data_IF_826284065600
#
_entry.id   IF_826284065600
#
_cell.length_a   1.000
_cell.length_b   1.000
_cell.length_c   1.000
_cell.angle_alpha   90.00
_cell.angle_beta   90.00
_cell.angle_gamma   90.00
#
_symmetry.space_group_name_H-M   'P 1'
#
loop_
_entity.id
_entity.type
_entity.pdbx_description
1 polymer ?
#
# COMPACT_ATOMS: atom_id res chain seq x y z
N UNK A 1 20.65 3.19 -2.18
CA UNK A 1 19.46 2.62 -2.44
C UNK A 1 19.01 1.79 -2.24
N UNK A 2 18.84 1.56 -0.80
CA UNK A 2 17.57 -0.06 -0.79
C UNK A 2 16.48 -0.26 -1.92
N UNK A 3 16.55 -1.18 -2.18
CA UNK A 3 15.48 -1.81 -3.29
C UNK A 3 14.53 -2.27 -2.12
N UNK A 4 13.22 -1.52 -2.44
CA UNK A 4 12.18 -2.46 -1.20
C UNK A 4 11.61 -3.77 -2.72
N UNK A 5 12.03 -4.62 -1.79
CA UNK A 5 11.81 -6.10 -2.25
C UNK A 5 10.54 -5.87 -3.02
N UNK A 6 10.09 -6.89 -3.79
CA UNK A 6 8.94 -6.84 -4.36
C UNK A 6 8.53 -7.99 -3.64
N UNK A 7 7.75 -7.76 -3.10
CA UNK A 7 7.10 -8.73 -2.08
C UNK A 7 5.38 -8.66 -3.17
N UNK A 8 5.47 -10.16 -3.43
CA UNK A 8 4.32 -10.50 -3.71
C UNK A 8 3.50 -10.81 -2.14
N UNK A 9 2.34 -10.28 -2.00
CA UNK A 9 1.84 -10.74 -1.17
C UNK A 9 0.92 -12.05 -1.43
N UNK A 10 0.91 -12.61 -0.58
CA UNK A 10 -0.34 -13.67 -0.34
C UNK A 10 -2.05 -13.19 -0.34
N UNK A 11 -2.61 -13.42 -0.71
CA UNK A 11 -4.04 -13.25 0.44
C UNK A 11 -3.82 -13.53 1.61
N UNK A 12 -4.07 -11.96 2.46
CA UNK A 12 -3.81 -12.06 4.01
C UNK A 12 -4.42 -13.05 4.86
N UNK A 13 -2.69 -13.95 4.60
CA UNK A 13 -2.76 -15.19 5.35
C UNK A 13 -2.84 -14.89 6.67
N UNK A 14 -3.11 -15.35 7.41
CA UNK A 14 -3.18 -14.77 9.52
C UNK A 14 -1.46 -15.41 10.09
N UNK A 15 -0.70 -15.30 9.01
CA UNK A 15 0.75 -16.06 8.99
C UNK A 15 1.74 -14.81 8.37
N UNK A 16 1.12 -13.96 7.99
CA UNK A 16 1.85 -12.89 7.54
C UNK A 16 2.81 -12.07 8.51
N UNK A 17 4.08 -12.03 8.31
CA UNK A 17 5.01 -11.12 9.47
C UNK A 17 3.97 -9.94 9.40
N UNK A 18 4.07 -9.40 10.56
CA UNK A 18 3.84 -8.02 10.50
C UNK A 18 5.44 -6.98 10.61
N UNK A 19 4.79 -5.62 9.95
CA UNK A 19 5.58 -5.10 10.09
C UNK A 19 6.75 -4.65 10.62
N UNK A 20 7.64 -4.56 11.45
CA UNK A 20 9.02 -4.37 12.29
C UNK A 20 8.52 -2.51 12.15
N UNK A 21 9.34 -2.79 13.44
CA UNK A 21 9.63 -1.07 14.20
C UNK A 21 10.34 0.24 12.58
N UNK A 22 11.73 -0.95 12.82
CA UNK A 22 12.12 -0.22 11.84
C UNK A 22 11.90 -0.06 9.79
N UNK A 23 11.07 -1.02 9.96
CA UNK A 23 10.80 -1.32 8.62
C UNK A 23 9.51 -0.04 8.49
N UNK A 24 8.93 0.18 9.27
CA UNK A 24 7.68 1.55 9.58
C UNK A 24 8.91 2.55 9.43
N UNK A 25 9.73 2.82 10.24
CA UNK A 25 10.81 4.17 9.93
C UNK A 25 11.09 4.55 8.39
N UNK A 26 11.79 3.53 7.71
CA UNK A 26 11.64 3.60 6.71
C UNK A 26 11.06 3.85 5.42
N UNK A 27 9.67 3.20 5.64
CA UNK A 27 8.27 3.24 5.21
C UNK A 27 8.03 4.73 5.15
N UNK A 28 8.18 5.56 6.31
CA UNK A 28 7.49 6.94 7.03
C UNK A 28 8.61 7.76 5.78
N UNK A 29 10.24 7.27 5.96
CA UNK A 29 10.54 8.38 4.94
C UNK A 29 10.33 8.51 3.45
N UNK A 30 9.54 6.39 2.70
CA UNK A 30 9.87 6.48 1.43
C UNK A 30 8.60 6.93 1.12
N UNK A 31 7.05 7.56 1.90
CA UNK A 31 5.45 7.36 1.89
C UNK A 31 5.71 9.00 2.50
N UNK A 32 6.10 10.44 2.62
CA UNK A 32 5.89 11.30 2.86
C UNK A 32 4.91 11.76 2.84
N UNK A 33 3.73 11.75 2.27
CA UNK A 33 2.46 12.09 1.36
C UNK A 33 1.36 10.92 2.49
N UNK A 34 1.69 9.95 2.78
CA UNK A 34 0.96 8.81 3.34
C UNK A 34 0.62 8.63 4.74
N UNK A 35 -0.45 8.10 5.23
CA UNK A 35 -1.32 8.33 7.05
C UNK A 35 -0.84 6.99 7.41
N UNK A 36 0.01 6.50 8.28
CA UNK A 36 0.87 5.45 8.62
C UNK A 36 -0.93 5.63 10.02
N UNK A 37 -1.67 4.43 9.83
CA UNK A 37 -3.08 4.46 10.56
C UNK A 37 -3.13 2.83 11.19
N UNK A 38 -3.60 2.63 12.82
CA UNK A 38 -4.16 1.34 13.12
C UNK A 38 -5.68 1.05 12.94
N UNK A 39 -6.04 0.34 11.67
CA UNK A 39 -7.39 -0.03 11.37
C UNK A 39 -7.26 -1.53 11.43
N UNK A 40 -8.39 -1.80 12.52
CA UNK A 40 -8.87 -3.36 12.69
C UNK A 40 -8.11 -4.08 13.37
N UNK A 41 -7.08 -3.54 14.48
CA UNK A 41 -5.52 -3.98 15.02
C UNK A 41 -5.06 -4.25 14.01
N UNK A 42 -4.51 -3.91 13.03
CA UNK A 42 -3.62 -4.21 11.61
C UNK A 42 -2.75 -2.63 11.15
N UNK A 43 -1.86 -2.43 11.20
CA UNK A 43 -1.25 -1.43 10.82
C UNK A 43 -1.19 -1.31 9.25
N UNK A 44 -2.23 -0.07 8.86
CA UNK A 44 -2.34 0.34 7.54
C UNK A 44 -1.76 1.55 6.97
N UNK A 45 -1.45 1.80 5.51
CA UNK A 45 -1.14 2.99 4.72
C UNK A 45 -1.87 3.65 4.22
N UNK A 46 -2.48 4.77 4.90
CA UNK A 46 -3.62 5.65 3.75
C UNK A 46 -3.21 6.49 3.23
N UNK A 47 -3.89 6.84 1.99
CA UNK A 47 -4.00 8.17 1.20
C UNK A 47 -5.07 8.45 0.60
N UNK A 48 -5.33 9.94 0.37
CA UNK A 48 -6.56 10.21 -0.18
C UNK A 48 -5.73 10.77 -1.42
N UNK A 49 -6.47 10.89 -2.72
CA UNK A 49 -6.41 10.51 -3.92
C UNK A 49 -7.70 11.67 -4.64
N UNK A 50 -7.11 13.06 -5.08
CA UNK A 50 -7.99 13.85 -5.65
C UNK A 50 -8.25 13.63 -7.53
N UNK A 51 -9.08 13.99 -8.30
CA UNK A 51 -9.15 13.99 -9.32
C UNK A 51 -10.03 14.75 -9.98
N UNK A 52 -9.51 15.25 -11.25
CA UNK A 52 -10.51 16.51 -11.71
C UNK A 52 -12.00 16.20 -11.89
N UNK A 53 -11.75 14.77 -12.65
CA UNK A 53 -13.30 14.20 -12.74
C UNK A 53 -13.07 12.76 -12.90
N UNK A 54 -14.53 12.43 -13.00
CA UNK A 54 -14.87 11.00 -12.51
C UNK A 54 -13.96 9.94 -13.51
N UNK A 55 -13.51 10.45 -14.48
CA UNK A 55 -12.92 9.56 -15.67
C UNK A 55 -11.77 9.41 -15.49
N UNK A 56 -10.74 10.48 -14.54
CA UNK A 56 -9.36 10.28 -14.26
C UNK A 56 -9.30 9.08 -13.10
N UNK A 57 -10.62 9.01 -12.22
CA UNK A 57 -10.69 8.14 -11.31
C UNK A 57 -10.97 6.95 -11.51
N UNK A 58 -11.59 6.94 -12.44
CA UNK A 58 -11.52 5.56 -13.18
C UNK A 58 -10.44 4.27 -13.46
N UNK A 59 -9.83 5.55 -14.80
CA UNK A 59 -8.33 5.27 -15.08
C UNK A 59 -7.28 4.50 -14.25
N UNK A 60 -7.63 5.32 -13.12
CA UNK A 60 -6.41 5.26 -11.86
C UNK A 60 -6.84 3.44 -11.47
N UNK A 61 -8.47 3.74 -11.10
CA UNK A 61 -8.33 2.89 -10.41
C UNK A 61 -8.58 1.32 -11.25
N UNK A 62 -9.28 1.30 -12.65
CA UNK A 62 -8.48 0.36 -13.51
C UNK A 62 -7.19 -0.26 -13.20
N UNK A 63 -6.11 1.04 -13.53
CA UNK A 63 -4.81 0.70 -13.51
C UNK A 63 -4.41 -0.37 -11.69
N UNK A 64 -4.91 0.10 -10.71
CA UNK A 64 -4.48 -0.05 -9.37
C UNK A 64 -4.86 -1.51 -9.83
N UNK A 65 -6.50 -2.20 -9.99
CA UNK A 65 -6.99 -3.62 -9.68
C UNK A 65 -5.64 -4.17 -10.80
N UNK A 66 -5.47 -3.55 -11.85
CA UNK A 66 -4.36 -4.72 -12.98
C UNK A 66 -3.55 -5.08 -12.00
N UNK A 67 -2.50 -3.99 -11.45
CA UNK A 67 -1.25 -4.16 -10.15
C UNK A 67 -1.48 -5.04 -9.16
N UNK A 68 -2.73 -4.85 -8.38
CA UNK A 68 -3.36 -5.41 -7.47
C UNK A 68 -3.46 -6.98 -8.01
N UNK A 69 -4.28 -7.41 -8.98
CA UNK A 69 -4.23 -8.43 -9.59
C UNK A 69 -3.26 -9.20 -10.06
N UNK A 70 -1.90 -8.27 -10.40
CA UNK A 70 -0.53 -8.93 -10.90
C UNK A 70 0.65 -9.45 -9.51
N UNK A 71 -0.19 -8.53 -8.39
CA UNK A 71 1.48 -8.27 -7.01
C UNK A 71 0.49 -9.29 -6.15
N UNK A 72 -1.01 -10.00 -6.50
CA UNK A 72 -1.82 -10.56 -5.42
C UNK A 72 -2.02 -10.03 -4.34
N UNK A 73 -1.42 -8.67 -4.37
CA UNK A 73 -1.61 -7.40 -2.74
C UNK A 73 -2.87 -6.66 -3.28
#
# INVERSE_FOLDING_TARGET
MQVLWNQSCDKLNRKSVPISENELVDLYKLLPCWQIQCFENARAVRKLFSFASFKSASLFVKKLTKIQDEQNH
#
